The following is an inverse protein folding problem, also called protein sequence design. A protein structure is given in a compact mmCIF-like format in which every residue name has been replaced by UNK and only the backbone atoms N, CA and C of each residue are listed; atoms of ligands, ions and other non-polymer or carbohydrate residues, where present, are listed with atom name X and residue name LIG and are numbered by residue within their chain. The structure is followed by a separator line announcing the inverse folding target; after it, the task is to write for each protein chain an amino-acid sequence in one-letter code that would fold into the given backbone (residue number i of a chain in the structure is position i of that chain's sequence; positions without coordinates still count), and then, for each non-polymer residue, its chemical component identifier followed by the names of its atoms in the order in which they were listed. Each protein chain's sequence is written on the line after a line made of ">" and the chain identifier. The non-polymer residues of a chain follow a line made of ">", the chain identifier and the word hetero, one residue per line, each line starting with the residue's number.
data_IF_159394285856
#
_entry.id   IF_159394285856
#
_cell.length_a   1.000
_cell.length_b   1.000
_cell.length_c   1.000
_cell.angle_alpha   90.00
_cell.angle_beta   90.00
_cell.angle_gamma   90.00
#
_symmetry.space_group_name_H-M   'P 1'
#
loop_
_entity.id
_entity.type
_entity.pdbx_description
1 polymer ?
#
# COMPACT_ATOMS: atom_id res chain seq x y z
N UNK A 1 -1.38 4.33 8.59
CA UNK A 1 -1.86 5.54 8.01
C UNK A 1 -1.54 5.87 6.70
N UNK A 2 -2.70 5.97 5.77
CA UNK A 2 -2.45 6.68 4.33
C UNK A 2 -1.46 7.63 3.63
N UNK A 3 -0.70 6.45 2.78
CA UNK A 3 0.14 7.44 2.38
C UNK A 3 -0.11 9.17 1.85
N UNK A 4 0.68 9.46 2.83
CA UNK A 4 0.46 11.54 2.85
C UNK A 4 0.95 11.72 1.53
N UNK A 5 1.57 11.13 0.55
CA UNK A 5 2.47 11.44 -0.40
C UNK A 5 1.98 11.53 -1.31
N UNK A 6 0.46 11.92 -1.45
CA UNK A 6 -0.60 11.89 -3.02
C UNK A 6 -0.55 13.50 -2.94
N UNK A 7 -1.03 13.89 -3.84
CA UNK A 7 -1.44 15.52 -4.04
C UNK A 7 -2.73 15.42 -3.44
N UNK A 8 -3.38 14.33 -4.36
CA UNK A 8 -4.74 14.57 -4.23
C UNK A 8 -5.27 14.21 -2.74
N UNK A 9 -4.32 13.33 -1.42
CA UNK A 9 -4.51 13.25 -0.19
C UNK A 9 -4.02 14.83 0.26
N UNK A 10 -3.34 15.27 0.29
CA UNK A 10 -2.54 16.51 0.54
C UNK A 10 -3.86 17.78 0.66
N UNK A 11 -4.14 17.98 -0.84
CA UNK A 11 -5.34 18.72 -0.98
C UNK A 11 -6.97 18.41 -0.19
N UNK A 12 -6.95 17.14 -0.13
CA UNK A 12 -8.05 17.05 0.86
C UNK A 12 -7.74 17.41 1.99
N UNK A 13 -6.59 16.63 2.03
CA UNK A 13 -6.36 17.04 3.96
C UNK A 13 -6.41 18.51 4.25
N UNK A 14 -5.59 19.32 3.41
CA UNK A 14 -5.60 20.85 3.54
C UNK A 14 -7.50 21.96 3.55
N UNK A 15 -8.02 21.00 2.62
CA UNK A 15 -9.38 21.26 2.78
C UNK A 15 -10.29 21.30 3.71
N UNK A 16 -10.15 20.04 4.20
CA UNK A 16 -10.50 19.16 5.63
C UNK A 16 -10.49 20.11 6.45
N UNK A 17 -9.43 20.52 6.72
CA UNK A 17 -8.61 21.59 7.78
C UNK A 17 -8.79 22.73 7.84
N UNK A 18 -9.26 23.29 6.69
CA UNK A 18 -9.82 24.92 6.88
C UNK A 18 -11.27 24.86 6.96
N UNK A 19 -12.40 24.01 6.44
CA UNK A 19 -13.78 23.51 6.79
C UNK A 19 -13.53 23.35 8.50
N UNK A 20 -12.76 22.64 8.80
CA UNK A 20 -12.80 22.30 10.07
C UNK A 20 -12.64 23.91 11.51
N UNK A 21 -11.83 24.60 10.41
CA UNK A 21 -11.74 26.02 11.03
C UNK A 21 -13.06 26.68 10.86
N UNK A 22 -13.40 26.98 9.74
CA UNK A 22 -14.92 27.12 9.80
C UNK A 22 -15.95 26.79 10.53
N UNK A 23 -15.86 25.51 10.73
CA UNK A 23 -16.90 24.65 12.12
C UNK A 23 -16.67 25.90 13.39
N UNK A 24 -15.33 25.37 13.50
CA UNK A 24 -14.98 26.44 15.10
C UNK A 24 -15.27 27.90 15.14
N UNK A 25 -14.94 28.15 14.12
CA UNK A 25 -15.79 29.94 14.01
C UNK A 25 -17.12 30.06 14.11
N UNK A 26 -18.11 28.88 13.70
CA UNK A 26 -19.51 29.03 13.43
C UNK A 26 -20.07 28.45 14.96
N UNK A 27 -18.85 27.81 15.39
CA UNK A 27 -19.61 27.38 17.22
C UNK A 27 -19.31 28.68 17.74
N UNK A 28 -18.39 29.33 17.38
CA UNK A 28 -18.08 30.87 18.36
C UNK A 28 -19.13 31.56 18.42
N UNK A 29 -19.27 31.96 16.83
CA UNK A 29 -20.62 32.74 16.58
C UNK A 29 -21.75 32.40 17.18
N UNK A 30 -22.11 31.05 17.14
CA UNK A 30 -23.09 31.01 17.55
C UNK A 30 -23.59 30.91 19.69
N UNK A 31 -22.21 30.58 20.54
CA UNK A 31 -22.26 30.77 21.18
C UNK A 31 -22.57 32.32 22.13
N UNK A 32 -21.54 33.66 21.10
CA UNK A 32 -21.80 34.69 21.52
C UNK A 32 -23.29 35.06 20.94
N UNK A 33 -23.76 34.84 19.86
CA UNK A 33 -25.48 35.21 19.96
C UNK A 33 -26.60 34.56 20.62
N UNK A 34 -26.24 33.24 21.36
CA UNK A 34 -27.49 32.17 21.77
C UNK A 34 -27.15 32.10 23.35
N UNK A 35 -25.55 32.61 23.83
CA UNK A 35 -25.25 32.34 25.31
C UNK A 35 -25.78 33.79 26.16
N UNK A 36 -26.50 33.13 27.02
CA UNK A 36 -26.21 34.44 28.45
C UNK A 36 -25.15 34.90 28.65
N UNK A 37 -24.50 34.25 28.81
CA UNK A 37 -22.75 34.36 28.97
C UNK A 37 -21.87 33.52 28.55
N UNK A 38 -21.45 34.42 26.96
CA UNK A 38 -20.47 33.24 26.00
C UNK A 38 -18.78 33.01 26.53
N UNK A 39 -18.84 32.06 26.06
CA UNK A 39 -17.38 31.71 26.47
C UNK A 39 -15.97 32.57 26.18
N UNK A 40 -15.44 32.42 27.12
CA UNK A 40 -14.04 33.25 26.03
C UNK A 40 -13.05 32.76 25.17
N UNK A 41 -13.60 32.64 24.17
CA UNK A 41 -13.16 32.40 22.99
C UNK A 41 -11.97 32.54 22.24
N UNK A 42 -11.09 34.34 22.69
CA UNK A 42 -9.96 35.01 22.24
C UNK A 42 -9.02 33.68 21.82
N UNK A 43 -8.64 32.72 22.66
CA UNK A 43 -7.66 31.91 22.63
C UNK A 43 -7.89 31.07 20.90
N UNK A 44 -8.68 30.67 21.05
CA UNK A 44 -9.47 29.32 20.24
C UNK A 44 -9.72 30.64 18.55
N UNK A 45 -10.09 31.58 18.56
CA UNK A 45 -10.25 32.90 17.50
C UNK A 45 -8.36 32.90 17.09
N UNK A 46 -7.72 33.46 18.00
CA UNK A 46 -6.45 33.55 17.31
C UNK A 46 -5.63 32.28 16.80
N UNK A 47 -5.94 31.42 17.42
CA UNK A 47 -5.90 29.62 17.01
C UNK A 47 -6.45 29.66 15.26
N UNK A 48 -7.49 29.84 15.51
CA UNK A 48 -8.18 29.57 14.03
C UNK A 48 -7.35 30.60 12.73
N UNK A 49 -6.91 31.97 13.36
CA UNK A 49 -6.19 32.75 12.14
C UNK A 49 -4.77 32.35 12.08
N UNK A 50 -4.68 31.80 13.12
CA UNK A 50 -2.73 31.14 12.73
C UNK A 50 -3.00 30.27 11.95
N UNK A 51 -3.66 29.20 12.15
CA UNK A 51 -4.15 28.07 11.39
C UNK A 51 -4.57 28.30 10.24
N UNK A 52 -5.20 29.29 9.59
CA UNK A 52 -5.86 29.22 8.35
C UNK A 52 -4.79 30.18 7.37
N UNK A 53 -3.85 30.88 8.21
CA UNK A 53 -2.41 31.52 7.42
C UNK A 53 -1.82 30.17 7.29
N UNK A 54 -1.46 29.37 8.35
CA UNK A 54 -0.13 27.94 7.80
C UNK A 54 -1.25 27.35 6.75
N UNK A 55 -2.05 27.10 6.23
CA UNK A 55 -2.88 26.41 5.84
C UNK A 55 -2.65 26.93 4.32
N UNK A 56 -3.41 27.97 4.04
CA UNK A 56 -3.43 29.06 2.96
C UNK A 56 -1.66 28.97 2.75
N UNK A 57 -0.65 29.05 3.23
CA UNK A 57 0.68 28.70 3.13
C UNK A 57 1.37 26.88 2.09
N UNK A 58 0.45 26.66 3.07
CA UNK A 58 0.80 25.20 2.55
C UNK A 58 -0.17 24.96 1.39
N UNK A 59 -1.05 25.22 1.15
CA UNK A 59 -1.49 25.30 -0.20
C UNK A 59 -0.71 26.00 -1.70
N UNK A 60 -0.33 26.88 -0.98
CA UNK A 60 0.79 27.96 -1.64
C UNK A 60 1.91 27.24 -2.30
N UNK A 61 2.47 26.29 -1.02
CA UNK A 61 3.31 25.17 -1.60
C UNK A 61 3.24 24.00 -2.15
N UNK A 62 2.00 23.03 -1.76
CA UNK A 62 1.71 22.32 -2.89
C UNK A 62 1.23 22.85 -4.14
N UNK A 63 1.08 23.78 -4.51
CA UNK A 63 0.68 24.61 -6.22
C UNK A 63 1.67 24.69 -6.48
N UNK A 64 2.54 25.18 -6.03
CA UNK A 64 4.03 25.45 -6.67
C UNK A 64 4.43 24.63 -7.18
N UNK A 65 4.59 23.30 -6.17
CA UNK A 65 5.39 21.93 -6.41
C UNK A 65 4.36 20.85 -7.46
N UNK A 66 2.83 21.25 -7.62
CA UNK A 66 1.88 20.21 -8.22
C UNK A 66 2.61 19.48 -9.14
N UNK A 67 3.00 19.78 -10.15
CA UNK A 67 3.33 19.01 -11.58
C UNK A 67 4.59 18.19 -10.93
N UNK A 68 5.60 18.14 -10.65
CA UNK A 68 6.53 17.76 -10.04
C UNK A 68 6.23 16.44 -9.17
N UNK A 69 5.49 16.96 -8.60
CA UNK A 69 4.77 15.87 -7.23
C UNK A 69 4.14 14.84 -8.20
N UNK A 70 3.33 15.51 -9.15
CA UNK A 70 2.50 14.14 -9.87
C UNK A 70 3.38 13.60 -10.75
N UNK A 71 4.22 14.33 -11.33
CA UNK A 71 5.12 13.45 -11.92
C UNK A 71 6.10 12.26 -11.50
N UNK A 72 6.18 12.96 -10.32
CA UNK A 72 7.14 11.69 -8.55
C UNK A 72 6.17 10.82 -9.11
N UNK A 73 4.58 11.29 -8.54
CA UNK A 73 3.80 9.98 -8.07
C UNK A 73 3.62 9.08 -9.30
N UNK A 74 3.86 9.16 -10.49
CA UNK A 74 3.66 8.57 -11.47
C UNK A 74 4.52 7.79 -11.68
N UNK A 75 5.98 8.19 -11.94
CA UNK A 75 7.24 7.46 -11.69
C UNK A 75 7.00 6.63 -11.11
N UNK A 76 6.87 6.90 -9.69
CA UNK A 76 6.83 5.57 -8.73
C UNK A 76 5.73 4.59 -8.69
N UNK A 77 4.51 4.75 -9.14
CA UNK A 77 3.55 3.81 -9.64
C UNK A 77 3.90 3.09 -10.59
N UNK A 78 4.64 3.80 -11.49
CA UNK A 78 5.05 2.92 -12.51
C UNK A 78 6.03 2.18 -12.11
N UNK A 79 7.01 2.54 -11.37
CA UNK A 79 7.94 1.56 -10.79
C UNK A 79 7.31 0.19 -9.60
N UNK A 80 6.25 0.71 -9.10
CA UNK A 80 5.60 -0.06 -8.12
C UNK A 80 5.20 -1.47 -9.13
N UNK A 81 4.37 -0.96 -10.26
CA UNK A 81 3.76 -1.93 -11.32
C UNK A 81 4.49 -2.79 -11.71
N UNK A 82 5.76 -2.49 -12.38
CA UNK A 82 7.15 -3.05 -12.92
C UNK A 82 7.65 -4.27 -11.93
N UNK A 83 7.53 -3.94 -10.52
CA UNK A 83 8.45 -4.57 -9.50
C UNK A 83 7.28 -5.54 -9.47
N UNK A 84 6.18 -5.54 -9.04
CA UNK A 84 4.87 -6.35 -8.97
C UNK A 84 4.49 -6.97 -10.14
N UNK A 85 4.52 -6.85 -11.29
CA UNK A 85 4.66 -7.64 -12.15
C UNK A 85 5.75 -8.23 -12.55
N UNK A 86 6.99 -8.03 -12.10
CA UNK A 86 8.08 -8.98 -12.27
C UNK A 86 7.94 -10.06 -11.03
N UNK A 87 7.69 -9.55 -10.10
CA UNK A 87 7.51 -10.58 -9.10
C UNK A 87 6.61 -11.23 -8.92
N UNK A 88 5.16 -11.22 -9.48
CA UNK A 88 4.24 -12.20 -10.22
C UNK A 88 5.14 -13.03 -11.41
N UNK A 89 5.57 -12.88 -12.09
CA UNK A 89 6.57 -13.71 -13.06
C UNK A 89 6.97 -14.87 -12.74
N UNK A 90 8.04 -14.14 -11.84
CA UNK A 90 8.67 -14.75 -10.71
C UNK A 90 8.00 -15.70 -10.10
N UNK A 91 6.54 -15.59 -9.79
CA UNK A 91 5.94 -16.39 -8.41
C UNK A 91 5.31 -17.72 -9.40
N UNK A 92 5.09 -17.26 -11.21
CA UNK A 92 4.16 -18.17 -11.46
C UNK A 92 5.50 -19.26 -12.56
N UNK A 93 6.62 -18.37 -12.72
CA UNK A 93 7.49 -19.17 -13.05
C UNK A 93 7.78 -20.41 -12.17
N UNK A 94 8.18 -20.28 -11.03
CA UNK A 94 8.01 -20.99 -10.05
C UNK A 94 7.05 -22.29 -9.38
N UNK A 95 6.19 -21.70 -9.77
CA UNK A 95 5.05 -22.20 -9.98
C UNK A 95 4.46 -23.51 -11.10
N UNK A 96 5.49 -22.75 -11.93
CA UNK A 96 5.10 -24.31 -13.08
C UNK A 96 6.70 -24.97 -13.23
N UNK A 97 7.23 -24.51 -11.88
CA UNK A 97 8.33 -25.50 -11.87
C UNK A 97 8.33 -26.58 -10.87
N UNK A 98 7.58 -26.44 -9.56
CA UNK A 98 6.92 -27.12 -8.43
C UNK A 98 5.89 -27.98 -8.84
N UNK A 99 5.26 -27.87 -10.03
CA UNK A 99 4.62 -28.40 -10.71
C UNK A 99 5.10 -29.52 -11.85
N UNK A 100 6.05 -29.26 -12.96
CA UNK A 100 7.08 -30.43 -13.21
C UNK A 100 7.43 -31.11 -12.60
N UNK A 101 7.96 -30.40 -11.20
CA UNK A 101 8.92 -31.30 -10.33
C UNK A 101 8.00 -32.52 -9.57
N UNK A 102 6.54 -31.88 -9.55
CA UNK A 102 5.81 -32.99 -8.62
C UNK A 102 5.29 -33.94 -9.93
N UNK A 103 5.03 -33.70 -11.09
CA UNK A 103 4.44 -34.58 -12.14
C UNK A 103 5.84 -35.52 -12.56
N UNK A 104 6.96 -35.07 -12.62
CA UNK A 104 8.28 -36.04 -12.46
C UNK A 104 8.18 -37.10 -11.22
N UNK A 105 8.34 -36.76 -10.29
CA UNK A 105 8.18 -37.78 -9.46
C UNK A 105 6.78 -38.53 -8.97
N UNK A 106 5.63 -38.25 -10.01
CA UNK A 106 4.46 -38.75 -9.31
C UNK A 106 4.28 -39.78 -10.66
N UNK A 107 5.02 -39.79 -11.82
CA UNK A 107 5.74 -40.72 -13.34
C UNK A 107 6.77 -41.67 -12.59
N UNK A 108 7.55 -41.03 -11.98
CA UNK A 108 8.49 -42.34 -11.57
C UNK A 108 7.80 -42.92 -10.38
N UNK A 109 7.27 -42.36 -9.40
CA UNK A 109 6.35 -43.46 -8.80
C UNK A 109 5.67 -44.68 -9.49
N UNK A 110 5.10 -43.98 -10.48
CA UNK A 110 4.04 -44.89 -11.18
C UNK A 110 5.34 -45.99 -11.87
N UNK A 111 6.00 -45.49 -12.48
CA UNK A 111 6.80 -46.28 -13.62
C UNK A 111 7.84 -47.30 -12.59
N UNK A 112 7.62 -46.96 -11.14
CA UNK A 112 8.41 -48.33 -10.36
C UNK A 112 7.30 -48.98 -9.73
N UNK A 113 6.08 -48.84 -9.88
CA UNK A 113 4.78 -49.61 -9.26
C UNK A 113 4.08 -50.16 -10.33
N UNK A 114 4.11 -50.01 -11.49
CA UNK A 114 3.24 -50.49 -12.47
C UNK A 114 3.84 -51.23 -12.96
N UNK A 115 3.16 -52.87 -13.17
CA UNK A 115 3.10 -54.23 -13.70
C UNK A 115 3.02 -53.97 -15.26
N UNK A 116 4.83 -54.42 -15.52
CA UNK A 116 4.88 -54.41 -16.95
C UNK A 116 5.97 -53.57 -17.98
N UNK A 117 6.12 -52.25 -16.17
CA UNK A 117 7.06 -51.02 -16.52
C UNK A 117 8.93 -52.04 -16.88
N UNK A 118 9.43 -51.56 -17.21
CA UNK A 118 11.17 -51.64 -17.28
C UNK A 118 11.70 -51.57 -16.04
N UNK A 119 10.85 -50.23 -15.47
CA UNK A 119 11.59 -50.15 -13.90
C UNK A 119 10.68 -50.62 -12.77
N UNK A 120 9.72 -51.92 -12.95
CA UNK A 120 9.33 -52.22 -11.81
C UNK A 120 10.07 -53.56 -11.37
N UNK A 121 10.63 -53.92 -10.23
CA UNK A 121 11.54 -54.50 -9.29
C UNK A 121 12.93 -54.28 -9.39
N UNK A 122 13.28 -53.01 -9.72
CA UNK A 122 14.52 -52.05 -9.48
C UNK A 122 14.56 -51.80 -7.86
N UNK A 123 14.40 -52.54 -7.10
CA UNK A 123 14.46 -52.21 -5.77
C UNK A 123 15.42 -53.34 -5.43
N UNK A 124 16.56 -53.26 -4.89
CA UNK A 124 17.09 -54.00 -4.31
C UNK A 124 18.52 -54.68 -5.02
N UNK A 125 19.38 -54.32 -4.45
CA UNK A 125 20.98 -54.67 -4.44
C UNK A 125 22.02 -53.89 -4.99
N UNK A 126 22.00 -52.84 -4.31
CA UNK A 126 23.67 -52.20 -4.56
C UNK A 126 24.32 -51.78 -2.87
N UNK A 127 23.82 -52.57 -1.86
CA UNK A 127 24.62 -52.56 -0.28
C UNK A 127 24.92 -53.74 -0.52
N UNK A 128 25.87 -54.65 -1.14
CA UNK A 128 26.65 -55.29 -0.08
C UNK A 128 27.97 -54.97 0.63
N UNK A 129 28.07 -54.51 1.63
CA UNK A 129 29.44 -54.52 2.12
C UNK A 129 30.21 -55.89 2.23
N UNK A 130 31.24 -56.30 2.21
CA UNK A 130 32.31 -57.38 2.59
C UNK A 130 32.40 -59.09 2.00
N UNK A 131 33.34 -59.02 1.08
CA UNK A 131 34.09 -59.80 1.05
C UNK A 131 35.76 -59.18 0.34
#
# INVERSE_FOLDING_TARGET
>A
MPDMNSVSMMERTFSMQLDFLKAIRSLIAYDKEHSQEPEKTRFLEAFCDTQEKALNMAVLLLNKHKDTLLDEEKAQKEAKQKAEEAQRAKDTAKQKEEAQKKAIEDDLKKAKTEEGSLFAGLDGDDDEEDC
#
